data_IF_159677274203
#
_entry.id   IF_159677274203
#
_cell.length_a   1.000
_cell.length_b   1.000
_cell.length_c   1.000
_cell.angle_alpha   90.00
_cell.angle_beta   90.00
_cell.angle_gamma   90.00
#
_symmetry.space_group_name_H-M   'P 1'
#
loop_
_entity.id
_entity.type
_entity.pdbx_description
1 polymer ?
#
# COMPACT_ATOMS: atom_id res chain seq x y z
N UNK A 1 -28.38 -21.72 -7.83
CA UNK A 1 -27.26 -21.73 -7.40
C UNK A 1 -26.44 -21.10 -8.73
N UNK A 2 -25.37 -20.63 -9.10
CA UNK A 2 -24.82 -20.54 -10.26
C UNK A 2 -23.57 -21.47 -10.94
N UNK A 3 -23.95 -22.14 -11.84
CA UNK A 3 -22.81 -22.99 -12.51
C UNK A 3 -21.16 -22.31 -12.09
N UNK A 4 -20.76 -23.95 -12.24
CA UNK A 4 -19.00 -23.76 -11.93
C UNK A 4 -18.52 -23.08 -13.60
N UNK A 5 -17.87 -22.07 -13.63
CA UNK A 5 -17.39 -21.52 -14.65
C UNK A 5 -16.23 -22.05 -14.58
N UNK A 6 -15.88 -22.79 -15.75
CA UNK A 6 -14.25 -23.32 -15.99
C UNK A 6 -13.72 -22.42 -17.29
N UNK A 7 -12.74 -21.77 -16.16
CA UNK A 7 -11.44 -21.34 -17.03
C UNK A 7 -10.12 -21.12 -16.80
N UNK A 8 -9.48 -21.02 -17.87
CA UNK A 8 -8.27 -21.54 -18.05
C UNK A 8 -7.26 -20.61 -16.80
N UNK A 9 -6.15 -21.56 -16.64
CA UNK A 9 -5.39 -20.60 -15.45
C UNK A 9 -4.65 -19.71 -15.65
N UNK A 10 -4.36 -19.42 -17.00
CA UNK A 10 -3.80 -17.81 -17.04
C UNK A 10 -4.87 -17.09 -17.65
N UNK A 11 -6.38 -17.41 -17.63
CA UNK A 11 -7.31 -16.78 -18.22
C UNK A 11 -7.72 -16.01 -17.12
N UNK A 12 -7.67 -16.88 -15.65
CA UNK A 12 -8.05 -16.60 -14.33
C UNK A 12 -8.53 -15.36 -13.85
N UNK A 13 -7.29 -14.35 -13.46
CA UNK A 13 -6.75 -13.58 -13.73
C UNK A 13 -7.71 -12.25 -14.33
N UNK A 14 -7.61 -12.59 -15.84
CA UNK A 14 -8.21 -11.37 -17.00
C UNK A 14 -9.87 -11.55 -16.87
N UNK A 15 -10.32 -12.99 -16.49
CA UNK A 15 -11.83 -12.82 -16.36
C UNK A 15 -12.40 -12.40 -14.99
N UNK A 16 -11.55 -12.52 -13.98
CA UNK A 16 -11.86 -12.05 -12.99
C UNK A 16 -12.01 -10.01 -12.89
N UNK A 17 -11.02 -9.80 -13.76
CA UNK A 17 -10.92 -7.95 -14.01
C UNK A 17 -12.44 -7.46 -14.70
N UNK A 18 -13.21 -8.65 -16.06
CA UNK A 18 -13.96 -8.46 -16.69
C UNK A 18 -15.24 -8.19 -15.80
N UNK A 19 -15.43 -9.40 -14.72
CA UNK A 19 -16.48 -9.25 -14.02
C UNK A 19 -16.45 -8.58 -13.20
N UNK A 20 -15.19 -7.62 -12.29
CA UNK A 20 -15.22 -6.61 -11.60
C UNK A 20 -15.47 -5.45 -12.61
N UNK A 21 -14.87 -4.71 -13.80
CA UNK A 21 -15.58 -4.15 -14.54
C UNK A 21 -17.11 -4.21 -14.83
N UNK A 22 -17.90 -5.37 -14.83
CA UNK A 22 -19.08 -5.42 -15.00
C UNK A 22 -20.27 -5.40 -13.92
N UNK A 23 -19.39 -5.47 -12.64
CA UNK A 23 -20.03 -5.13 -11.47
C UNK A 23 -19.97 -3.59 -11.03
N UNK A 24 -19.06 -2.92 -11.14
CA UNK A 24 -18.88 -1.49 -11.10
C UNK A 24 -19.48 -0.80 -11.88
N UNK A 25 -20.13 -1.05 -13.00
CA UNK A 25 -20.82 -0.72 -14.56
C UNK A 25 -22.34 -0.96 -14.11
N UNK A 26 -22.55 -1.96 -13.03
CA UNK A 26 -24.23 -2.32 -12.76
C UNK A 26 -24.16 -1.58 -11.46
N UNK A 27 -23.54 -0.71 -10.37
CA UNK A 27 -23.37 -0.09 -9.58
C UNK A 27 -23.18 1.74 -9.89
N UNK A 28 -23.12 1.72 -10.98
CA UNK A 28 -22.85 2.79 -12.11
C UNK A 28 -21.54 3.81 -11.18
N UNK A 29 -20.36 2.65 -11.16
CA UNK A 29 -19.04 3.35 -10.26
C UNK A 29 -18.32 3.44 -11.45
N UNK A 30 -17.95 5.20 -11.77
CA UNK A 30 -17.22 5.25 -12.52
C UNK A 30 -15.78 5.50 -11.99
N UNK A 31 -14.21 4.74 -12.00
CA UNK A 31 -13.22 5.38 -11.77
C UNK A 31 -12.59 6.32 -12.12
N UNK A 32 -11.60 7.19 -11.90
CA UNK A 32 -10.54 7.99 -12.30
C UNK A 32 -9.74 6.42 -13.50
N UNK A 33 -9.25 6.90 -14.68
CA UNK A 33 -8.89 5.95 -15.50
C UNK A 33 -6.91 5.64 -15.00
N UNK A 34 -6.70 6.91 -14.48
CA UNK A 34 -5.42 6.43 -13.33
C UNK A 34 -5.17 5.94 -12.46
N UNK A 35 -6.50 5.90 -11.42
CA UNK A 35 -6.70 4.98 -10.26
C UNK A 35 -7.50 3.62 -10.68
N UNK A 36 -7.69 3.31 -11.30
CA UNK A 36 -9.18 2.20 -12.33
C UNK A 36 -8.21 1.02 -11.81
N UNK A 37 -7.00 0.93 -12.10
CA UNK A 37 -6.13 -0.38 -11.86
C UNK A 37 -5.76 -0.60 -10.67
N UNK A 38 -5.37 0.29 -9.68
CA UNK A 38 -5.07 0.27 -8.66
C UNK A 38 -6.53 -0.09 -7.84
N UNK A 39 -7.41 0.66 -7.97
CA UNK A 39 -8.44 0.23 -7.28
C UNK A 39 -9.40 -0.99 -7.66
N UNK A 40 -8.98 -1.59 -8.69
CA UNK A 40 -9.92 -3.01 -9.50
C UNK A 40 -8.84 -4.41 -8.83
N UNK A 41 -7.29 -3.49 -8.74
CA UNK A 41 -6.45 -4.58 -7.91
C UNK A 41 -6.93 -5.03 -6.65
N UNK A 42 -7.09 -4.12 -6.20
CA UNK A 42 -7.78 -3.71 -4.29
C UNK A 42 -9.09 -4.49 -4.15
N UNK A 43 -10.07 -4.15 -5.16
CA UNK A 43 -11.26 -4.99 -4.84
C UNK A 43 -11.12 -6.52 -5.50
N UNK A 44 -10.05 -6.85 -6.35
CA UNK A 44 -9.68 -8.14 -6.93
C UNK A 44 -9.18 -8.90 -5.75
N UNK A 45 -8.07 -8.84 -4.72
CA UNK A 45 -7.60 -9.15 -3.86
C UNK A 45 -8.14 -9.02 -2.73
N UNK A 46 -9.84 -8.66 -2.82
CA UNK A 46 -10.59 -8.49 -1.21
C UNK A 46 -11.90 -8.76 -1.48
N UNK A 47 -12.25 -8.91 -2.66
CA UNK A 47 -13.89 -9.34 -3.14
C UNK A 47 -14.41 -8.54 -2.78
N UNK A 48 -13.57 -7.32 -2.43
CA UNK A 48 -14.78 -6.23 -1.87
C UNK A 48 -15.16 -4.64 -2.85
N UNK A 49 -16.18 -4.28 -3.37
CA UNK A 49 -16.59 -3.39 -3.61
C UNK A 49 -16.41 -1.80 -3.41
N UNK A 50 -16.43 -1.71 -1.42
CA UNK A 50 -16.61 -0.82 -0.82
C UNK A 50 -15.01 -0.24 -0.97
N UNK A 51 -14.02 -0.35 -1.42
CA UNK A 51 -12.62 0.00 -2.05
C UNK A 51 -13.12 1.29 -3.17
N UNK A 52 -13.88 0.81 -4.05
CA UNK A 52 -14.36 1.42 -5.17
C UNK A 52 -15.01 3.03 -4.59
N UNK A 53 -15.23 3.33 -3.38
CA UNK A 53 -15.81 4.51 -2.73
C UNK A 53 -14.65 5.19 -1.60
N UNK A 54 -13.84 3.82 -0.81
CA UNK A 54 -13.07 4.77 0.24
C UNK A 54 -11.65 4.79 -0.01
N UNK A 55 -11.09 4.11 -1.71
CA UNK A 55 -10.16 4.17 -1.43
C UNK A 55 -9.97 5.94 -1.91
N UNK A 56 -8.62 6.57 -1.58
CA UNK A 56 -8.30 8.45 -1.66
C UNK A 56 -6.78 7.97 -2.12
N UNK A 57 -6.85 9.07 -3.06
CA UNK A 57 -5.43 9.34 -3.54
C UNK A 57 -5.68 11.07 -3.89
N UNK A 58 -3.60 10.82 -2.88
CA UNK A 58 -3.47 12.65 -3.30
C UNK A 58 -3.42 12.79 -5.13
N UNK A 59 -2.86 14.10 -5.12
CA UNK A 59 -3.18 14.73 -7.07
C UNK A 59 -1.93 13.92 -7.29
N UNK A 60 -2.30 13.29 -8.60
CA UNK A 60 -1.18 12.39 -9.17
C UNK A 60 -0.25 11.10 -8.40
N UNK A 61 -1.18 10.71 -7.68
CA UNK A 61 -0.33 9.70 -6.65
C UNK A 61 0.16 8.54 -7.31
N UNK A 62 -0.51 7.85 -8.41
CA UNK A 62 -0.37 6.63 -9.43
C UNK A 62 0.70 7.07 -10.10
N UNK A 63 0.75 7.93 -10.82
CA UNK A 63 2.15 8.60 -11.64
C UNK A 63 3.22 8.82 -10.95
N UNK A 64 3.40 9.71 -9.46
CA UNK A 64 4.22 9.37 -8.92
C UNK A 64 5.25 8.38 -8.38
N UNK A 65 3.68 7.73 -7.60
CA UNK A 65 4.23 6.38 -7.57
C UNK A 65 5.21 5.47 -8.57
N UNK A 66 4.91 5.85 -9.57
CA UNK A 66 5.54 5.03 -11.20
C UNK A 66 6.81 5.78 -11.67
N UNK A 67 6.87 7.10 -11.34
CA UNK A 67 8.22 7.99 -11.43
C UNK A 67 9.03 7.65 -10.10
N UNK A 68 8.63 7.44 -9.04
CA UNK A 68 9.58 6.79 -8.08
C UNK A 68 9.96 5.31 -8.35
N UNK A 69 9.40 4.32 -8.60
CA UNK A 69 9.99 3.18 -8.55
C UNK A 69 11.05 3.29 -10.02
N UNK A 70 10.51 3.80 -11.16
CA UNK A 70 11.30 4.07 -12.27
C UNK A 70 12.62 4.93 -11.85
N UNK A 71 12.93 5.67 -10.72
CA UNK A 71 14.07 5.70 -10.13
C UNK A 71 14.89 5.12 -8.91
N UNK A 72 14.12 3.94 -8.94
CA UNK A 72 14.90 2.96 -8.28
C UNK A 72 14.70 3.11 -6.45
N UNK A 73 13.05 4.02 -6.31
CA UNK A 73 12.87 3.84 -4.90
C UNK A 73 12.79 2.41 -4.53
N UNK A 74 13.22 2.18 -3.08
CA UNK A 74 12.87 1.56 -2.37
C UNK A 74 11.42 1.10 -1.76
N UNK A 75 10.96 0.09 -1.69
CA UNK A 75 9.23 0.03 -0.64
C UNK A 75 9.85 -0.78 0.50
N UNK A 76 9.49 0.06 1.53
CA UNK A 76 9.15 -0.26 3.02
C UNK A 76 8.17 -0.93 3.34
N UNK A 77 7.72 -2.08 4.08
CA UNK A 77 6.39 -2.23 4.55
C UNK A 77 6.59 -2.96 6.14
N UNK A 78 5.08 -2.35 6.78
CA UNK A 78 5.12 -2.77 7.98
C UNK A 78 4.68 -4.03 8.54
N UNK A 79 4.56 -5.12 8.05
CA UNK A 79 4.29 -6.64 7.89
C UNK A 79 5.26 -7.36 6.88
N UNK A 80 5.78 -8.41 7.29
CA UNK A 80 6.45 -9.82 6.05
C UNK A 80 5.25 -10.13 5.31
N UNK A 81 3.61 -10.08 5.58
CA UNK A 81 3.08 -10.31 5.00
C UNK A 81 2.77 -9.36 3.77
N UNK A 82 2.97 -8.30 3.92
CA UNK A 82 3.14 -7.14 2.59
C UNK A 82 4.05 -7.52 1.86
N UNK A 83 5.29 -7.63 2.74
CA UNK A 83 6.60 -7.62 2.21
C UNK A 83 6.26 -9.23 0.78
N UNK A 84 6.41 -10.09 1.80
CA UNK A 84 5.86 -11.51 0.76
C UNK A 84 4.68 -11.62 -0.47
N UNK A 85 3.62 -10.77 -0.32
CA UNK A 85 3.21 -10.07 -1.31
C UNK A 85 3.52 -9.23 -2.61
N UNK A 86 4.50 -8.59 -2.71
CA UNK A 86 5.20 -7.64 -3.25
C UNK A 86 5.78 -8.26 -4.36
N UNK A 87 6.04 -8.04 -5.71
CA UNK A 87 6.50 -8.86 -6.59
C UNK A 87 8.49 -8.23 -7.21
N UNK A 88 8.67 -8.34 -5.78
CA UNK A 88 10.24 -8.06 -5.96
C UNK A 88 11.25 -8.29 -6.92
N UNK A 89 10.89 -8.72 -7.86
CA UNK A 89 11.71 -9.45 -9.85
C UNK A 89 11.11 -8.04 -10.09
N UNK A 90 10.21 -7.49 -10.13
CA UNK A 90 9.60 -6.31 -11.45
C UNK A 90 10.37 -4.77 -10.77
N UNK A 91 9.89 -5.22 -9.06
CA UNK A 91 10.41 -3.62 -8.71
C UNK A 91 12.25 -3.45 -8.34
N UNK A 92 13.24 -4.60 -8.46
CA UNK A 92 14.46 -4.92 -8.88
C UNK A 92 15.01 -4.78 -10.20
N UNK A 93 14.01 -4.79 -11.47
CA UNK A 93 14.67 -4.82 -12.49
C UNK A 93 14.27 -3.01 -12.65
N UNK A 94 13.91 -2.85 -11.79
CA UNK A 94 13.59 -0.79 -11.76
C UNK A 94 14.86 0.19 -10.59
N UNK A 95 15.77 -1.32 -10.17
CA UNK A 95 16.69 -0.64 -9.26
C UNK A 95 16.21 -0.76 -7.64
N UNK A 96 15.06 -1.45 -7.37
CA UNK A 96 14.30 -0.68 -5.95
C UNK A 96 14.11 -2.57 -5.30
N UNK A 97 14.49 -2.18 -3.80
CA UNK A 97 14.27 -3.36 -2.98
C UNK A 97 13.17 -3.02 -2.05
N UNK A 98 12.26 -4.33 -1.76
CA UNK A 98 11.44 -4.47 -0.42
C UNK A 98 11.64 -4.69 0.74
N UNK A 99 11.59 -4.29 1.63
CA UNK A 99 12.01 -4.31 3.12
C UNK A 99 10.58 -4.59 4.25
N UNK A 100 11.22 -5.50 5.12
CA UNK A 100 10.42 -5.50 6.51
C UNK A 100 11.00 -5.01 7.37
N UNK A 101 11.44 -4.24 8.55
CA UNK A 101 12.18 -4.06 9.46
C UNK A 101 11.59 -4.75 11.23
N UNK A 102 10.45 -5.43 10.72
CA UNK A 102 9.64 -5.62 12.04
C UNK A 102 10.32 -6.97 13.06
N UNK A 103 11.10 -7.90 11.90
CA UNK A 103 11.04 -8.92 12.43
C UNK A 103 13.15 -9.16 13.21
N UNK A 104 13.58 -8.11 12.65
CA UNK A 104 15.13 -7.49 13.06
C UNK A 104 15.19 -7.43 14.99
N UNK A 105 16.13 -7.53 15.47
CA UNK A 105 16.48 -8.16 16.63
C UNK A 105 16.86 -6.56 17.52
N UNK A 106 17.41 -5.75 16.82
CA UNK A 106 17.93 -4.52 16.77
C UNK A 106 16.16 -3.78 17.18
N UNK A 107 15.23 -3.80 16.24
CA UNK A 107 13.94 -3.27 16.53
C UNK A 107 13.25 -3.52 17.16
N UNK A 108 13.43 -5.18 17.69
CA UNK A 108 12.78 -5.99 19.01
C UNK A 108 12.76 -5.31 20.19
N UNK A 109 14.45 -4.87 20.56
CA UNK A 109 15.20 -4.80 21.50
C UNK A 109 15.00 -3.12 21.58
N UNK A 110 15.23 -1.99 20.53
CA UNK A 110 15.18 -0.70 20.82
C UNK A 110 13.52 -0.57 20.87
N UNK A 111 12.41 -0.69 20.77
CA UNK A 111 11.21 -0.91 20.40
C UNK A 111 10.41 -1.23 22.45
N UNK A 112 11.57 -2.28 23.01
CA UNK A 112 10.73 -2.66 24.66
C UNK A 112 11.71 -1.69 25.16
N UNK A 113 12.96 -1.24 25.07
CA UNK A 113 13.86 -0.36 25.61
C UNK A 113 12.68 1.28 25.61
N UNK A 114 12.10 1.21 24.49
CA UNK A 114 11.14 3.01 24.70
C UNK A 114 10.22 2.50 24.83
N UNK A 115 9.89 1.23 24.92
CA UNK A 115 8.51 1.21 25.49
C UNK A 115 7.27 1.20 24.18
N UNK A 116 7.84 1.60 23.20
CA UNK A 116 7.18 1.78 21.81
C UNK A 116 6.73 1.04 20.77
N UNK A 117 6.11 0.63 19.44
CA UNK A 117 5.78 -0.53 18.87
C UNK A 117 6.66 -0.70 18.07
N UNK A 118 6.84 -2.22 17.83
CA UNK A 118 7.98 -2.17 16.57
C UNK A 118 7.66 -1.48 15.43
N UNK A 119 6.73 -1.81 15.05
CA UNK A 119 6.24 -0.57 13.90
C UNK A 119 6.56 0.68 13.91
N UNK A 120 6.82 1.68 15.10
CA UNK A 120 7.51 2.75 15.33
C UNK A 120 8.41 2.95 14.83
N UNK A 121 9.68 1.64 15.45
CA UNK A 121 10.92 1.80 15.73
C UNK A 121 11.90 1.35 13.70
N UNK A 122 10.62 0.48 13.28
CA UNK A 122 11.06 -0.08 11.95
C UNK A 122 10.58 1.06 10.80
N UNK A 123 10.34 2.14 10.91
CA UNK A 123 9.90 3.38 10.61
C UNK A 123 10.99 4.28 10.55
N UNK A 124 11.66 4.09 11.59
CA UNK A 124 12.34 5.39 12.01
C UNK A 124 14.08 3.93 11.21
N UNK A 125 14.02 3.32 11.41
CA UNK A 125 15.04 2.53 10.64
C UNK A 125 14.85 2.64 9.48
N UNK A 126 14.20 2.58 8.71
CA UNK A 126 13.71 2.72 6.87
C UNK A 126 13.89 3.94 7.05
N UNK A 127 13.91 5.30 7.84
CA UNK A 127 14.22 6.68 7.23
C UNK A 127 15.71 6.71 7.02
N UNK A 128 16.71 5.80 7.38
CA UNK A 128 18.54 5.92 7.45
C UNK A 128 18.26 5.25 6.30
N UNK A 129 17.47 5.04 5.33
CA UNK A 129 17.74 4.22 3.36
C UNK A 129 17.48 5.84 2.90
N UNK A 130 19.09 6.12 2.19
CA UNK A 130 19.23 6.79 1.28
C UNK A 130 19.44 6.50 -0.25
N UNK A 131 17.67 6.41 -0.47
CA UNK A 131 17.00 6.38 -1.81
C UNK A 131 15.46 6.98 -1.35
N UNK A 132 14.94 7.20 -2.33
CA UNK A 132 13.74 7.87 -2.15
C UNK A 132 12.38 6.68 -1.56
N UNK A 133 11.74 6.29 -0.55
CA UNK A 133 11.60 5.35 -0.01
C UNK A 133 9.57 5.58 0.00
N UNK A 134 9.21 4.48 -0.24
CA UNK A 134 7.33 4.30 -0.44
C UNK A 134 6.84 3.31 0.65
N UNK A 135 6.58 3.71 1.58
CA UNK A 135 6.07 2.78 2.99
C UNK A 135 4.48 2.56 2.06
N UNK A 136 4.49 1.24 2.25
CA UNK A 136 3.37 0.16 2.04
C UNK A 136 2.96 -0.40 3.65
N UNK A 137 2.38 0.54 4.33
CA UNK A 137 1.69 0.27 5.69
C UNK A 137 0.13 -0.49 5.37
N UNK A 138 0.00 -1.74 5.69
CA UNK A 138 -1.24 -2.63 5.60
C UNK A 138 -1.75 -3.31 6.86
N UNK A 139 -1.17 -2.65 8.15
CA UNK A 139 -1.50 -3.55 9.47
C UNK A 139 -1.65 -2.87 10.59
N UNK A 140 -0.16 -1.94 10.81
CA UNK A 140 -0.02 -0.96 11.71
C UNK A 140 -0.30 0.77 12.05
N UNK A 141 -1.44 0.76 12.77
CA UNK A 141 -1.63 2.44 12.33
C UNK A 141 -0.54 3.43 13.36
N UNK A 142 0.10 2.62 13.88
CA UNK A 142 1.40 3.36 14.88
C UNK A 142 2.53 3.58 14.18
N UNK A 143 2.71 2.89 12.57
CA UNK A 143 3.28 3.66 12.13
C UNK A 143 3.02 3.93 10.92
N UNK A 144 1.84 4.27 10.51
CA UNK A 144 1.45 6.14 10.24
C UNK A 144 1.66 7.09 11.19
N UNK A 145 1.07 6.62 12.19
CA UNK A 145 1.05 7.76 13.60
C UNK A 145 2.80 8.26 13.38
N UNK A 146 3.67 7.33 13.38
CA UNK A 146 5.67 7.67 13.27
C UNK A 146 5.74 8.28 12.17
N UNK A 147 5.11 7.75 10.65
CA UNK A 147 5.14 8.66 9.85
C UNK A 147 5.01 10.08 10.03
N UNK A 148 4.14 10.84 10.51
CA UNK A 148 3.45 11.32 10.50
C UNK A 148 4.06 12.31 11.54
N UNK A 149 4.41 11.51 12.89
CA UNK A 149 5.11 12.57 13.72
C UNK A 149 6.25 12.81 13.14
N UNK A 150 7.14 12.25 12.27
CA UNK A 150 8.59 12.34 11.34
C UNK A 150 8.50 13.47 10.84
N UNK A 151 7.41 13.29 10.03
CA UNK A 151 7.02 14.75 8.86
C UNK A 151 6.76 16.31 9.82
N UNK A 152 5.83 16.24 10.48
CA UNK A 152 5.64 16.82 11.08
C UNK A 152 6.99 17.40 12.53
N UNK A 153 7.93 16.90 12.71
CA UNK A 153 9.28 16.97 13.55
C UNK A 153 9.96 17.44 12.36
N UNK A 154 10.17 17.75 11.20
CA UNK A 154 11.08 18.13 10.11
C UNK A 154 12.27 17.06 10.29
N UNK A 155 11.71 15.75 10.97
CA UNK A 155 13.12 14.67 10.73
C UNK A 155 13.42 14.02 9.58
N UNK A 156 12.00 14.01 8.80
CA UNK A 156 12.21 12.87 7.81
C UNK A 156 10.86 12.88 6.75
N UNK A 157 10.97 13.09 5.75
CA UNK A 157 10.04 13.26 4.42
C UNK A 157 9.76 12.29 3.69
N UNK A 158 9.15 10.92 3.69
CA UNK A 158 8.99 10.37 2.53
C UNK A 158 8.52 10.39 1.53
N UNK A 159 8.90 9.51 0.85
CA UNK A 159 8.45 9.88 -0.95
C UNK A 159 7.41 9.69 -1.59
N UNK A 160 6.65 8.62 -0.43
CA UNK A 160 5.42 7.83 -0.85
C UNK A 160 4.66 7.26 0.12
N UNK A 161 3.55 7.74 0.72
CA UNK A 161 3.15 6.59 1.37
C UNK A 161 1.60 5.69 0.72
N UNK A 162 1.52 4.97 1.28
CA UNK A 162 0.58 3.60 0.91
C UNK A 162 -0.19 3.21 2.19
N UNK A 163 -1.26 4.02 2.41
CA UNK A 163 -1.78 3.86 4.24
C UNK A 163 -3.08 3.17 3.94
N UNK A 164 -2.78 1.79 4.29
CA UNK A 164 -3.91 1.04 4.31
C UNK A 164 -4.18 -0.04 5.28
N UNK A 165 -3.91 0.80 6.69
CA UNK A 165 -3.89 -0.36 7.71
C UNK A 165 -5.38 -0.63 8.19
N UNK A 166 -5.71 -2.15 8.55
CA UNK A 166 -6.94 -2.80 8.73
C UNK A 166 -6.70 -2.51 9.82
N UNK A 167 -7.67 -2.36 11.01
CA UNK A 167 -8.77 -2.33 12.23
C UNK A 167 -9.54 -1.28 13.16
N UNK A 168 -9.42 -1.58 14.41
CA UNK A 168 -10.55 -1.02 15.15
C UNK A 168 -10.34 0.28 15.93
N UNK A 169 -8.95 0.29 16.26
CA UNK A 169 -8.52 0.93 17.18
C UNK A 169 -7.24 2.18 16.74
N UNK A 170 -7.10 3.61 16.94
CA UNK A 170 -6.71 4.31 16.32
C UNK A 170 -6.26 4.35 14.49
N UNK A 171 -6.86 3.25 13.67
CA UNK A 171 -6.87 3.09 12.02
C UNK A 171 -7.20 4.38 11.46
N UNK A 172 -8.38 4.38 11.85
CA UNK A 172 -8.96 5.72 11.03
C UNK A 172 -8.42 7.30 11.14
N UNK A 173 -8.44 7.45 12.37
CA UNK A 173 -7.43 8.76 12.88
C UNK A 173 -5.93 8.64 11.92
N UNK A 174 -5.38 7.35 12.44
CA UNK A 174 -3.82 7.44 11.57
C UNK A 174 -3.74 7.67 10.35
N UNK A 175 -4.96 7.23 9.20
CA UNK A 175 -4.76 7.65 8.06
C UNK A 175 -5.32 8.70 7.85
N UNK A 176 -6.27 9.69 8.74
CA UNK A 176 -6.53 11.15 8.19
C UNK A 176 -5.37 12.10 8.68
N UNK A 177 -4.51 11.44 9.41
CA UNK A 177 -3.20 12.27 9.86
C UNK A 177 -2.42 12.27 8.46
N UNK A 178 -2.16 10.98 7.75
CA UNK A 178 -1.64 11.43 6.20
C UNK A 178 -2.23 12.42 5.74
N UNK A 179 -3.65 12.41 5.45
CA UNK A 179 -4.33 13.29 4.09
C UNK A 179 -3.94 14.32 4.41
N UNK A 180 -3.73 14.80 6.06
CA UNK A 180 -3.32 16.13 5.91
C UNK A 180 -2.02 16.45 5.58
N UNK A 181 -1.08 15.63 4.92
CA UNK A 181 0.10 16.07 5.33
C UNK A 181 0.41 16.24 3.67
N UNK A 182 1.31 17.08 3.15
CA UNK A 182 1.64 17.22 1.87
C UNK A 182 2.66 15.89 1.27
N UNK A 183 2.62 14.92 1.76
CA UNK A 183 3.36 13.59 1.41
C UNK A 183 2.48 13.16 0.24
N UNK A 184 2.65 12.76 -0.86
CA UNK A 184 1.77 11.79 -1.50
C UNK A 184 1.69 10.66 -1.12
N UNK A 185 0.20 9.86 -1.36
CA UNK A 185 -0.51 8.79 -0.63
C UNK A 185 -1.50 7.73 -2.15
N UNK A 186 -1.65 6.82 -1.24
CA UNK A 186 -2.94 6.15 -1.43
C UNK A 186 -3.36 5.63 -0.76
N UNK A 187 -4.49 5.84 0.09
CA UNK A 187 -4.75 5.22 1.50
C UNK A 187 -6.70 4.67 0.79
N UNK A 188 -6.76 4.37 2.24
CA UNK A 188 -8.57 3.92 2.22
C UNK A 188 -8.97 4.20 3.37
N UNK A 189 -10.06 4.90 3.14
CA UNK A 189 -10.87 5.60 4.02
C UNK A 189 -11.30 4.35 5.21
N UNK A 190 -12.03 4.50 6.23
CA UNK A 190 -12.35 3.88 7.36
C UNK A 190 -11.18 2.88 7.73
N UNK A 191 -11.71 1.64 8.18
CA UNK A 191 -11.26 0.75 9.02
C UNK A 191 -10.78 -0.46 8.54
N UNK A 192 -11.88 -0.48 7.02
CA UNK A 192 -10.93 -1.65 6.30
C UNK A 192 -9.50 -1.42 5.46
N UNK A 193 -8.46 -2.36 5.30
CA UNK A 193 -7.64 -2.48 4.69
C UNK A 193 -6.67 -3.86 4.51
N UNK A 194 -5.27 -4.03 4.56
CA UNK A 194 -4.40 -5.09 4.58
C UNK A 194 -3.26 -4.91 4.47
N UNK A 195 -2.31 -6.05 4.66
CA UNK A 195 -0.92 -6.44 4.20
C UNK A 195 -1.19 -6.60 2.43
N UNK A 196 -2.39 -7.90 2.29
CA UNK A 196 -2.70 -8.00 0.84
C UNK A 196 -3.15 -6.96 0.27
N UNK A 197 -4.18 -5.58 0.53
CA UNK A 197 -4.13 -4.15 0.12
C UNK A 197 -2.81 -3.72 -0.03
N UNK A 198 -2.14 -3.32 0.49
CA UNK A 198 -1.00 -2.78 0.75
C UNK A 198 0.14 -3.51 -0.48
N UNK A 199 0.19 -4.79 -0.67
CA UNK A 199 1.08 -5.19 -1.63
C UNK A 199 -0.04 -5.49 -3.08
N UNK A 200 -1.26 -5.68 -2.90
CA UNK A 200 -1.86 -5.39 -3.86
C UNK A 200 -1.77 -3.72 -4.98
N UNK A 201 -2.01 -2.67 -3.74
CA UNK A 201 -1.74 -1.66 -4.73
C UNK A 201 -0.07 -1.41 -4.90
N UNK A 202 1.05 -2.12 -4.72
CA UNK A 202 2.28 -1.96 -4.81
C UNK A 202 2.25 -2.76 -5.93
N UNK A 203 1.99 -3.89 -6.59
CA UNK A 203 1.63 -4.33 -7.54
C UNK A 203 0.96 -3.86 -8.88
N UNK A 204 -0.10 -3.66 -8.19
CA UNK A 204 -0.84 -2.89 -9.44
C UNK A 204 -0.19 -1.69 -10.53
N UNK A 205 0.56 -1.13 -9.52
CA UNK A 205 1.47 -0.11 -9.75
C UNK A 205 2.89 -0.94 -10.79
N UNK A 206 3.40 -1.73 -10.44
CA UNK A 206 4.59 -2.05 -10.85
C UNK A 206 4.07 -3.36 -12.06
N UNK A 207 3.14 -3.54 -12.69
CA UNK A 207 2.52 -4.19 -13.46
C UNK A 207 1.95 -3.63 -14.51
N UNK A 208 1.88 -1.73 -14.59
CA UNK A 208 1.63 -0.84 -14.96
C UNK A 208 3.14 -1.05 -15.51
N UNK A 209 3.86 -0.65 -15.17
CA UNK A 209 5.41 -0.58 -15.56
C UNK A 209 5.80 -1.30 -16.33
N UNK A 210 5.73 -2.71 -16.21
CA UNK A 210 6.01 -3.63 -16.98
C UNK A 210 5.44 -3.75 -18.59
N UNK A 211 4.05 -2.80 -18.66
CA UNK A 211 3.71 -2.78 -19.83
C UNK A 211 3.95 -2.43 -20.94
#
# INVERSE_FOLDING_TARGET
MNPIEFVLPGEIEKRSFEIISEELEKRQIVLPKEQEPVTKRVIHTSADFDYAETMCYSDHAVEIAKELILKGADIVTDTNMALAGINKKILASFGGEAHCFMADLDVAQLAREQQVTRATISMEKAAAIEKPVIFAVGNAPTALIELHKMITEGRYQPAFIIGVPVGFVNVVPAKELIMETEVPYIINRGRKGGSNVAAAICNAILYQLRR
#
